data_IF_767327533332
#
_entry.id   IF_767327533332
#
_cell.length_a   1.000
_cell.length_b   1.000
_cell.length_c   1.000
_cell.angle_alpha   90.00
_cell.angle_beta   90.00
_cell.angle_gamma   90.00
#
_symmetry.space_group_name_H-M   'P 1'
#
loop_
_entity.id
_entity.type
_entity.pdbx_description
1 polymer ?
#
# COMPACT_ATOMS: atom_id res chain seq x y z
N UNK A 1 7.99 28.61 -73.81
CA UNK A 1 7.55 28.86 -72.81
C UNK A 1 7.45 30.28 -72.02
N UNK A 2 8.39 31.30 -72.27
CA UNK A 2 8.06 32.42 -72.14
C UNK A 2 6.84 33.22 -72.32
N UNK A 3 6.62 32.97 -74.05
CA UNK A 3 5.89 33.51 -74.83
C UNK A 3 4.44 33.41 -74.51
N UNK A 4 4.20 32.23 -73.61
CA UNK A 4 2.89 31.87 -73.25
C UNK A 4 2.68 32.68 -71.97
N UNK A 5 3.71 32.49 -71.12
CA UNK A 5 3.62 33.53 -70.30
C UNK A 5 3.24 34.98 -70.27
N UNK A 6 3.07 35.30 -71.63
CA UNK A 6 3.44 37.17 -72.06
C UNK A 6 2.09 37.01 -72.30
N UNK A 7 1.17 36.26 -72.55
CA UNK A 7 -0.33 35.92 -72.94
C UNK A 7 -1.01 36.71 -71.55
N UNK A 8 -1.99 37.25 -71.69
CA UNK A 8 -3.03 37.36 -70.58
C UNK A 8 -3.62 36.19 -69.66
N UNK A 9 -3.83 35.19 -70.27
CA UNK A 9 -4.19 33.91 -70.04
C UNK A 9 -3.22 33.35 -69.13
N UNK A 10 -1.99 33.34 -69.74
CA UNK A 10 -0.93 32.78 -69.37
C UNK A 10 -0.44 33.24 -68.13
N UNK A 11 0.02 34.66 -67.70
CA UNK A 11 -0.23 35.72 -66.64
C UNK A 11 -1.23 35.13 -65.39
N UNK A 12 -2.53 34.84 -65.75
CA UNK A 12 -3.44 34.42 -65.20
C UNK A 12 -3.18 33.01 -64.55
N UNK A 13 -2.95 32.26 -64.83
CA UNK A 13 -2.86 30.62 -64.64
C UNK A 13 -1.12 30.41 -63.83
N UNK A 14 -0.50 31.31 -64.30
CA UNK A 14 0.85 31.45 -63.60
C UNK A 14 0.56 32.33 -62.12
N UNK A 15 -0.26 33.05 -62.30
CA UNK A 15 -1.00 33.73 -61.08
C UNK A 15 -1.63 33.33 -59.66
N UNK A 16 -2.63 32.32 -60.62
CA UNK A 16 -3.33 31.35 -59.42
C UNK A 16 -2.20 29.94 -59.79
N UNK A 17 -1.37 29.62 -59.81
CA UNK A 17 -0.46 28.74 -59.63
C UNK A 17 0.26 29.00 -58.52
N UNK A 18 0.80 30.26 -58.53
CA UNK A 18 1.35 31.07 -57.54
C UNK A 18 0.76 30.99 -55.97
N UNK A 19 -0.72 31.30 -56.22
CA UNK A 19 -1.61 31.21 -55.19
C UNK A 19 -1.66 29.87 -54.48
N UNK A 20 -2.18 29.09 -55.33
CA UNK A 20 -2.09 27.74 -54.52
C UNK A 20 -0.97 27.32 -53.79
N UNK A 21 0.71 27.44 -54.79
CA UNK A 21 1.30 27.20 -53.88
C UNK A 21 1.89 27.57 -52.60
N UNK A 22 1.31 28.55 -52.76
CA UNK A 22 1.72 29.85 -51.21
C UNK A 22 0.75 29.49 -50.59
N UNK A 23 -0.55 29.07 -50.96
CA UNK A 23 -1.94 28.27 -49.66
C UNK A 23 -1.28 27.16 -48.75
N UNK A 24 -0.53 26.41 -50.32
CA UNK A 24 -0.01 25.00 -49.21
C UNK A 24 0.81 24.96 -48.63
N UNK A 25 1.98 26.19 -49.01
CA UNK A 25 2.82 26.37 -47.75
C UNK A 25 2.24 26.64 -46.27
N UNK A 26 1.37 27.69 -46.90
CA UNK A 26 0.97 28.73 -45.30
C UNK A 26 0.44 27.46 -44.52
N UNK A 27 -0.13 26.35 -45.62
CA UNK A 27 -1.13 25.43 -44.46
C UNK A 27 -0.07 24.33 -44.09
N UNK A 28 0.70 23.45 -44.83
CA UNK A 28 1.71 23.05 -44.18
C UNK A 28 2.62 23.31 -42.66
N UNK A 29 3.07 24.42 -42.82
CA UNK A 29 3.93 25.46 -42.27
C UNK A 29 2.73 25.91 -40.42
N UNK A 30 1.80 25.64 -41.11
CA UNK A 30 0.66 26.14 -39.89
C UNK A 30 0.62 24.69 -39.00
N UNK A 31 -0.20 23.51 -39.87
CA UNK A 31 -0.54 22.18 -39.82
C UNK A 31 0.85 21.69 -38.87
N UNK A 32 2.13 22.01 -39.51
CA UNK A 32 3.30 21.48 -38.88
C UNK A 32 3.59 22.00 -37.56
N UNK A 33 3.41 23.21 -37.50
CA UNK A 33 3.50 23.92 -35.69
C UNK A 33 2.69 23.51 -34.81
N UNK A 34 1.11 23.25 -35.35
CA UNK A 34 0.43 22.51 -34.73
C UNK A 34 0.68 21.36 -33.93
N UNK A 35 0.76 20.85 -34.47
CA UNK A 35 1.53 19.02 -33.96
C UNK A 35 2.70 19.29 -33.59
N UNK A 36 3.57 20.07 -33.57
CA UNK A 36 4.64 20.35 -32.84
C UNK A 36 4.31 20.48 -31.57
N UNK A 37 3.31 22.08 -31.34
CA UNK A 37 3.31 22.35 -30.38
C UNK A 37 2.24 21.47 -29.20
N UNK A 38 1.10 20.65 -29.69
CA UNK A 38 0.68 19.68 -29.33
C UNK A 38 0.98 18.33 -29.06
N UNK A 39 2.19 18.19 -29.68
CA UNK A 39 2.98 16.93 -29.09
C UNK A 39 3.97 17.57 -27.83
N UNK A 40 4.14 18.16 -27.94
CA UNK A 40 5.06 19.42 -26.79
C UNK A 40 4.45 19.42 -25.62
N UNK A 41 2.93 19.36 -25.55
CA UNK A 41 2.73 19.92 -24.47
C UNK A 41 1.69 18.78 -23.64
N UNK A 42 1.38 17.39 -24.79
CA UNK A 42 1.09 16.44 -23.93
C UNK A 42 2.04 15.49 -23.53
N UNK A 43 3.60 15.32 -24.12
CA UNK A 43 4.44 15.20 -23.54
C UNK A 43 4.93 15.80 -22.07
N UNK A 44 4.54 17.09 -22.20
CA UNK A 44 5.15 17.83 -20.38
C UNK A 44 4.22 17.27 -19.89
N UNK A 45 2.72 17.02 -20.28
CA UNK A 45 1.30 16.70 -19.04
C UNK A 45 1.84 14.84 -18.55
N UNK A 46 2.36 13.98 -19.63
CA UNK A 46 2.39 12.95 -19.59
C UNK A 46 3.45 12.76 -18.46
N UNK A 47 4.77 13.65 -18.39
CA UNK A 47 5.76 13.73 -18.13
C UNK A 47 5.42 13.97 -16.47
N UNK A 48 4.09 15.32 -16.36
CA UNK A 48 4.24 15.76 -15.28
C UNK A 48 3.35 14.44 -13.87
N UNK A 49 2.38 13.55 -15.02
CA UNK A 49 1.15 12.95 -14.53
C UNK A 49 2.03 11.23 -14.06
N UNK A 50 3.12 11.53 -15.10
CA UNK A 50 4.54 10.24 -14.47
C UNK A 50 5.04 10.74 -12.98
N UNK A 51 5.22 12.04 -13.03
CA UNK A 51 6.00 12.55 -11.69
C UNK A 51 5.07 12.40 -10.52
N UNK A 52 3.80 12.90 -10.60
CA UNK A 52 2.49 12.90 -9.74
C UNK A 52 2.80 11.10 -9.43
N UNK A 53 2.44 10.25 -10.44
CA UNK A 53 1.97 9.15 -9.85
C UNK A 53 3.07 8.46 -9.01
N UNK A 54 4.21 8.76 -9.36
CA UNK A 54 5.30 8.23 -8.72
C UNK A 54 5.28 9.17 -7.48
N UNK A 55 4.98 10.16 -7.04
CA UNK A 55 4.88 10.66 -5.78
C UNK A 55 3.95 10.54 -5.26
N UNK A 56 2.38 10.00 -5.69
CA UNK A 56 1.59 9.75 -4.77
C UNK A 56 2.12 8.07 -4.41
N UNK A 57 2.22 6.94 -5.08
CA UNK A 57 2.90 6.00 -5.03
C UNK A 57 3.88 5.93 -3.53
N UNK A 58 5.39 6.87 -3.54
CA UNK A 58 6.20 6.98 -2.37
C UNK A 58 5.09 6.96 -1.30
N UNK A 59 4.38 8.22 -1.18
CA UNK A 59 3.63 8.92 -0.11
C UNK A 59 2.60 7.20 0.60
N UNK A 60 1.96 6.74 -0.51
CA UNK A 60 1.44 5.75 -0.06
C UNK A 60 2.77 4.35 0.46
N UNK A 61 3.53 4.11 -0.25
CA UNK A 61 4.24 3.32 0.55
C UNK A 61 4.91 3.69 2.09
N UNK A 62 4.89 5.27 2.33
CA UNK A 62 5.35 5.52 3.84
C UNK A 62 4.24 4.97 4.70
N UNK A 63 3.00 5.68 4.27
CA UNK A 63 2.14 5.69 5.12
C UNK A 63 1.64 3.95 5.27
N UNK A 64 1.76 3.05 4.21
CA UNK A 64 1.92 1.96 4.57
C UNK A 64 2.73 1.36 5.49
N UNK A 65 3.84 2.13 5.57
CA UNK A 65 5.21 1.06 6.12
C UNK A 65 4.92 1.86 7.87
N UNK A 66 4.41 3.04 7.60
CA UNK A 66 4.30 3.44 9.13
C UNK A 66 3.21 2.90 9.81
N UNK A 67 1.95 2.92 9.65
CA UNK A 67 0.87 2.05 10.09
C UNK A 67 1.31 0.23 10.51
N UNK A 68 2.32 -0.11 9.31
CA UNK A 68 2.62 -1.66 9.72
C UNK A 68 3.37 -1.41 10.88
N UNK A 69 4.59 -0.83 10.86
CA UNK A 69 5.53 -0.64 11.93
C UNK A 69 4.78 -0.58 13.22
N UNK A 70 4.13 0.19 13.64
CA UNK A 70 3.09 0.83 14.90
C UNK A 70 2.59 -0.47 14.77
N UNK A 71 1.85 -1.20 14.16
CA UNK A 71 1.35 -2.31 14.21
C UNK A 71 2.21 -3.64 14.98
N UNK A 72 3.06 -3.79 14.25
CA UNK A 72 4.11 -4.46 14.56
C UNK A 72 4.67 -4.21 16.32
N UNK A 73 4.69 -3.16 16.34
CA UNK A 73 5.48 -2.34 17.52
C UNK A 73 4.18 -2.99 18.60
N UNK A 74 3.30 -2.60 18.06
CA UNK A 74 2.11 -2.72 19.70
C UNK A 74 1.51 -4.75 19.64
N UNK A 75 1.85 -5.15 18.27
CA UNK A 75 2.09 -6.74 18.71
C UNK A 75 2.98 -7.76 19.33
N UNK A 76 4.21 -6.57 19.32
CA UNK A 76 5.61 -7.03 19.89
C UNK A 76 5.27 -6.72 21.78
N UNK A 77 4.42 -5.98 21.70
CA UNK A 77 4.64 -5.25 22.99
C UNK A 77 3.30 -6.72 23.92
N UNK A 78 1.99 -7.03 23.08
CA UNK A 78 1.22 -8.06 23.39
C UNK A 78 1.26 -9.44 23.44
N UNK A 79 2.73 -9.84 22.27
CA UNK A 79 3.61 -11.12 23.00
C UNK A 79 4.41 -10.95 23.99
N UNK A 80 4.95 -9.95 24.13
CA UNK A 80 5.98 -9.38 25.61
C UNK A 80 5.06 -9.67 26.86
N UNK A 81 3.78 -9.58 26.66
CA UNK A 81 3.14 -9.28 27.80
C UNK A 81 2.11 -10.72 27.85
N UNK A 82 2.03 -11.25 27.21
CA UNK A 82 1.60 -12.61 27.18
C UNK A 82 2.61 -13.83 27.58
N UNK A 83 4.04 -13.43 27.17
CA UNK A 83 5.04 -14.04 27.53
C UNK A 83 4.87 -14.28 29.37
N UNK A 84 4.91 -12.89 29.90
CA UNK A 84 5.64 -12.57 31.30
C UNK A 84 3.71 -13.25 32.06
N UNK A 85 2.46 -13.50 31.37
CA UNK A 85 1.56 -13.78 31.88
C UNK A 85 2.00 -15.09 31.95
N UNK A 86 2.25 -16.00 30.78
CA UNK A 86 2.75 -17.07 30.71
C UNK A 86 3.85 -18.03 32.32
N UNK A 87 4.68 -17.28 32.22
CA UNK A 87 5.71 -17.36 33.02
C UNK A 87 5.52 -17.28 34.39
N UNK A 88 4.40 -16.16 34.47
CA UNK A 88 3.59 -16.41 35.81
C UNK A 88 2.85 -17.42 36.36
N UNK A 89 1.95 -17.70 34.93
CA UNK A 89 0.63 -18.74 35.63
C UNK A 89 1.84 -19.81 35.54
N UNK A 90 2.83 -20.34 35.41
CA UNK A 90 3.77 -21.32 35.18
C UNK A 90 4.32 -21.54 36.74
N UNK A 91 4.71 -20.33 37.60
CA UNK A 91 5.19 -19.84 38.73
C UNK A 91 4.27 -20.29 39.67
N UNK A 92 2.86 -19.80 39.34
CA UNK A 92 1.66 -20.07 40.72
C UNK A 92 1.61 -21.90 40.36
N UNK A 93 1.53 -22.79 38.95
CA UNK A 93 1.26 -24.08 38.96
C UNK A 93 1.96 -24.38 40.20
N UNK A 94 3.26 -24.15 39.28
CA UNK A 94 4.65 -24.82 39.84
C UNK A 94 4.27 -24.75 42.12
N UNK A 95 4.15 -23.81 42.35
CA UNK A 95 3.96 -23.24 43.69
C UNK A 95 2.40 -24.07 44.19
N UNK A 96 1.77 -24.60 43.41
CA UNK A 96 0.22 -25.43 43.85
C UNK A 96 0.18 -26.63 43.46
N UNK A 97 1.44 -27.25 42.87
CA UNK A 97 2.25 -28.12 42.94
C UNK A 97 3.15 -28.47 43.87
N UNK A 98 3.83 -28.16 44.66
CA UNK A 98 4.56 -28.05 45.89
C UNK A 98 3.45 -28.16 47.03
N UNK A 99 2.60 -27.27 47.32
CA UNK A 99 1.80 -27.56 47.87
C UNK A 99 0.89 -28.39 48.68
N UNK A 100 0.66 -29.27 47.31
CA UNK A 100 -0.18 -30.41 47.54
C UNK A 100 0.41 -31.38 47.60
N UNK A 101 1.98 -31.35 46.71
CA UNK A 101 3.09 -32.36 47.59
C UNK A 101 3.04 -32.19 48.92
N UNK A 102 3.38 -31.36 49.84
CA UNK A 102 3.26 -30.96 51.01
C UNK A 102 2.46 -31.59 51.68
N UNK A 103 0.97 -31.28 51.59
CA UNK A 103 -0.25 -32.00 51.87
C UNK A 103 -1.07 -33.16 51.14
N UNK A 104 -0.54 -33.79 50.45
CA UNK A 104 -1.62 -34.53 49.78
C UNK A 104 -2.79 -34.93 50.43
N UNK A 105 -2.72 -34.50 51.72
CA UNK A 105 -4.55 -35.09 52.15
C UNK A 105 -4.82 -33.87 52.79
N UNK A 106 -4.73 -32.70 52.43
CA UNK A 106 -4.97 -31.75 52.52
C UNK A 106 -7.02 -31.17 52.06
N UNK A 107 -7.04 -31.95 51.45
CA UNK A 107 -8.70 -31.85 51.00
C UNK A 107 -9.15 -33.44 51.17
N UNK A 108 -8.36 -34.30 52.06
CA UNK A 108 -9.17 -35.50 52.76
C UNK A 108 -9.57 -35.23 53.93
N UNK A 109 -11.37 -35.67 54.45
CA UNK A 109 -11.61 -35.35 55.56
C UNK A 109 -10.27 -35.78 56.87
N UNK A 110 -10.08 -34.70 57.91
CA UNK A 110 -9.83 -35.07 58.69
C UNK A 110 -9.98 -36.75 59.63
N UNK A 111 -11.29 -37.09 59.54
CA UNK A 111 -11.92 -38.31 60.14
C UNK A 111 -12.58 -39.29 58.77
N UNK A 112 -11.75 -39.89 57.98
CA UNK A 112 -11.93 -40.74 56.91
C UNK A 112 -13.17 -41.86 57.78
N UNK A 113 -14.17 -42.62 56.48
CA UNK A 113 -15.02 -43.72 57.25
C UNK A 113 -14.64 -45.18 57.58
N UNK A 114 -13.68 -45.24 57.78
CA UNK A 114 -12.82 -46.71 58.75
C UNK A 114 -12.53 -45.55 60.13
N UNK A 115 -12.51 -44.29 60.25
CA UNK A 115 -12.21 -44.08 61.96
C UNK A 115 -13.39 -43.48 62.50
N UNK A 116 -14.54 -43.13 61.95
CA UNK A 116 -16.10 -43.50 62.18
C UNK A 116 -16.56 -44.39 62.71
N UNK A 117 -15.98 -45.88 62.12
CA UNK A 117 -16.44 -47.19 62.73
C UNK A 117 -15.55 -47.38 63.53
N UNK A 118 -14.34 -46.88 63.81
CA UNK A 118 -13.53 -47.27 65.18
C UNK A 118 -14.20 -46.34 66.55
N UNK A 119 -14.67 -45.56 66.53
CA UNK A 119 -15.46 -44.55 67.15
C UNK A 119 -16.73 -45.41 67.45
N UNK A 120 -17.50 -45.73 67.20
CA UNK A 120 -18.62 -46.15 67.34
C UNK A 120 -18.50 -47.60 67.99
N UNK A 121 -17.24 -48.55 67.94
CA UNK A 121 -17.50 -49.50 68.66
C UNK A 121 -16.53 -49.37 69.94
N UNK A 122 -16.37 -48.42 70.43
CA UNK A 122 -16.20 -47.56 71.47
C UNK A 122 -17.13 -47.21 72.55
N UNK A 123 -18.47 -46.90 72.54
CA UNK A 123 -19.77 -47.12 72.64
C UNK A 123 -20.22 -48.24 73.35
#
# INVERSE_FOLDING_TARGET
>A
MIAFLSTGIGRWLAGALVAVLAFIGVYVVADHRGYQRAATAYTAEIAQMKADAATARANEIERQNTANNAAKAAEAARIAQMQADADALQHQIEELQREAHQDPDAGKPALGASSVQRINKIR
#
